data_IF_408316782062
#
_entry.id   IF_408316782062
#
_cell.length_a   1.000
_cell.length_b   1.000
_cell.length_c   1.000
_cell.angle_alpha   90.00
_cell.angle_beta   90.00
_cell.angle_gamma   90.00
#
_symmetry.space_group_name_H-M   'P 1'
#
loop_
_entity.id
_entity.type
_entity.pdbx_description
1 polymer ?
#
# COMPACT_ATOMS: atom_id res chain seq x y z
N UNK A 1 19.99 23.74 -0.41
CA UNK A 1 20.73 22.69 -0.61
C UNK A 1 19.23 21.69 -0.38
N UNK A 2 18.46 21.60 0.36
CA UNK A 2 17.42 21.08 1.28
C UNK A 2 16.39 19.86 0.39
N UNK A 3 16.47 20.39 -0.81
CA UNK A 3 15.12 19.94 -2.02
C UNK A 3 16.29 18.70 -2.90
N UNK A 4 17.47 18.93 -2.96
CA UNK A 4 18.25 17.96 -3.85
C UNK A 4 18.09 16.81 -3.40
N UNK A 5 18.23 16.43 -2.31
CA UNK A 5 18.64 15.17 -1.66
C UNK A 5 17.54 14.49 -1.67
N UNK A 6 16.00 14.67 -1.43
CA UNK A 6 15.03 14.10 -1.38
C UNK A 6 14.88 13.64 -2.47
N UNK A 7 14.68 14.47 -3.73
CA UNK A 7 14.84 14.07 -5.20
C UNK A 7 15.64 13.45 -5.57
N UNK A 8 17.43 13.51 -5.65
CA UNK A 8 18.49 12.41 -5.95
C UNK A 8 18.01 10.82 -5.08
N UNK A 9 16.98 10.76 -4.12
CA UNK A 9 17.23 10.01 -3.37
C UNK A 9 15.94 8.76 -3.96
N UNK A 10 15.10 10.09 -4.06
CA UNK A 10 13.64 9.34 -4.79
C UNK A 10 13.64 8.62 -6.34
N UNK A 11 14.69 9.19 -7.28
CA UNK A 11 15.33 8.79 -8.40
C UNK A 11 15.95 7.60 -8.26
N UNK A 12 17.07 7.27 -7.07
CA UNK A 12 18.03 6.29 -6.32
C UNK A 12 17.01 5.06 -6.34
N UNK A 13 15.61 5.11 -5.28
CA UNK A 13 15.11 4.52 -4.78
C UNK A 13 14.17 3.63 -6.32
N UNK A 14 13.34 4.81 -7.26
CA UNK A 14 12.69 4.12 -8.30
C UNK A 14 13.63 3.40 -9.12
N UNK A 15 15.04 3.26 -9.45
CA UNK A 15 15.80 3.12 -10.12
C UNK A 15 16.28 1.51 -9.71
N UNK A 16 16.21 1.49 -8.34
CA UNK A 16 16.36 0.18 -7.42
C UNK A 16 15.18 -0.31 -7.33
N UNK A 17 14.33 -0.21 -7.13
CA UNK A 17 12.57 -0.82 -7.10
C UNK A 17 12.47 -1.64 -9.20
N UNK A 18 13.17 -1.37 -9.70
CA UNK A 18 12.64 -1.16 -10.97
C UNK A 18 13.84 -2.51 -11.21
N UNK A 19 15.19 -2.86 -10.55
CA UNK A 19 15.90 -3.61 -10.57
C UNK A 19 15.59 -4.72 -9.63
N UNK A 20 14.85 -4.43 -8.34
CA UNK A 20 14.36 -5.70 -7.50
C UNK A 20 12.81 -6.25 -8.20
N UNK A 21 12.16 -5.82 -8.91
CA UNK A 21 11.39 -6.07 -9.53
C UNK A 21 11.84 -7.31 -10.54
N UNK A 22 12.56 -7.01 -11.28
CA UNK A 22 13.27 -7.41 -12.34
C UNK A 22 13.99 -8.70 -12.22
N UNK A 23 14.76 -8.82 -10.88
CA UNK A 23 15.31 -9.53 -10.15
C UNK A 23 14.43 -10.65 -9.47
N UNK A 24 13.31 -10.70 -8.87
CA UNK A 24 12.31 -11.26 -8.56
C UNK A 24 11.60 -12.47 -9.93
N UNK A 25 11.37 -11.48 -10.70
CA UNK A 25 10.95 -12.47 -11.86
C UNK A 25 9.50 -13.19 -11.66
N UNK A 26 8.31 -12.62 -11.52
CA UNK A 26 7.55 -13.43 -10.91
C UNK A 26 6.70 -13.30 -12.29
N UNK A 27 6.24 -14.51 -12.70
CA UNK A 27 5.65 -14.86 -13.85
C UNK A 27 6.04 -14.41 -14.99
N UNK A 28 7.63 -14.26 -15.02
CA UNK A 28 8.07 -13.59 -16.15
C UNK A 28 7.91 -12.13 -16.65
N UNK A 29 7.33 -11.50 -15.85
CA UNK A 29 7.30 -10.62 -16.03
C UNK A 29 8.13 -9.22 -15.34
N UNK A 30 9.01 -8.90 -16.84
CA UNK A 30 10.29 -7.87 -16.82
C UNK A 30 9.91 -6.78 -17.40
N UNK A 31 10.31 -5.52 -16.40
CA UNK A 31 10.56 -4.35 -16.88
C UNK A 31 11.38 -3.99 -17.78
N UNK A 32 11.36 -3.22 -19.20
CA UNK A 32 12.07 -2.72 -20.01
C UNK A 32 13.03 -1.61 -19.47
N UNK A 33 14.53 -2.05 -19.11
CA UNK A 33 15.40 -1.03 -18.78
C UNK A 33 15.11 0.57 -19.19
N UNK A 34 14.33 0.80 -20.55
CA UNK A 34 13.80 2.55 -20.82
C UNK A 34 13.07 2.70 -20.15
N UNK A 35 12.16 2.15 -19.41
CA UNK A 35 10.92 2.49 -18.65
C UNK A 35 11.39 3.54 -17.44
N UNK A 36 10.73 4.26 -17.72
CA UNK A 36 11.30 5.76 -16.66
C UNK A 36 10.18 5.61 -15.61
N UNK A 37 9.19 5.11 -15.37
CA UNK A 37 8.03 5.16 -14.88
C UNK A 37 8.29 5.36 -13.57
N UNK A 38 8.83 4.32 -13.02
CA UNK A 38 9.27 4.77 -11.43
C UNK A 38 10.16 5.73 -11.13
N UNK A 39 11.02 5.91 -11.56
CA UNK A 39 12.05 6.86 -11.71
C UNK A 39 11.19 8.29 -11.55
N UNK A 40 9.91 8.66 -12.36
CA UNK A 40 9.27 9.47 -12.48
C UNK A 40 8.09 9.89 -10.99
N UNK A 41 7.72 8.55 -11.14
CA UNK A 41 6.47 8.64 -9.66
C UNK A 41 7.14 8.58 -8.11
N UNK A 42 8.44 7.95 -8.16
CA UNK A 42 8.98 7.60 -6.40
C UNK A 42 9.31 9.25 -6.15
N UNK A 43 10.02 10.16 -6.73
CA UNK A 43 10.26 11.10 -6.21
C UNK A 43 9.44 11.76 -5.64
N UNK A 44 8.02 11.63 -6.07
CA UNK A 44 6.91 12.63 -5.41
C UNK A 44 6.75 12.24 -4.22
N UNK A 45 6.27 11.12 -3.50
CA UNK A 45 6.42 10.99 -2.15
C UNK A 45 7.31 10.96 -1.53
N UNK A 46 9.26 11.33 -1.63
CA UNK A 46 9.96 11.46 -1.59
C UNK A 46 10.01 12.88 -0.98
N UNK A 47 9.60 13.69 -2.13
CA UNK A 47 9.73 15.48 -2.06
C UNK A 47 8.58 15.49 -0.49
N UNK A 48 7.33 14.65 -1.04
CA UNK A 48 6.06 15.23 0.19
C UNK A 48 6.95 15.24 1.40
N UNK A 49 7.29 13.81 1.80
CA UNK A 49 7.59 13.38 3.25
C UNK A 49 9.23 14.55 3.80
N UNK A 50 10.08 14.71 2.86
CA UNK A 50 10.78 15.05 3.53
C UNK A 50 10.77 16.31 3.69
N UNK A 51 9.62 17.21 3.28
CA UNK A 51 8.64 18.45 3.43
C UNK A 51 8.17 18.83 4.28
N UNK A 52 6.93 18.28 4.63
CA UNK A 52 6.18 17.97 6.01
C UNK A 52 6.79 16.70 7.05
N UNK A 53 7.73 16.06 7.36
CA UNK A 53 7.58 15.15 8.22
C UNK A 53 8.97 15.51 8.68
N UNK A 54 9.30 15.16 9.73
CA UNK A 54 10.89 15.18 10.75
C UNK A 54 11.43 14.01 9.53
N UNK A 55 12.86 14.18 9.81
CA UNK A 55 13.73 13.25 8.59
C UNK A 55 13.28 11.91 8.51
N UNK A 56 13.10 10.86 9.92
CA UNK A 56 13.46 9.89 10.21
C UNK A 56 11.72 9.23 10.02
N UNK A 57 10.45 10.27 10.16
CA UNK A 57 9.04 9.65 9.78
C UNK A 57 8.92 10.00 8.34
N UNK A 58 9.96 10.70 7.77
CA UNK A 58 9.70 10.76 5.86
C UNK A 58 10.25 9.65 5.76
N UNK A 59 11.62 9.12 6.17
CA UNK A 59 12.54 7.53 5.42
C UNK A 59 11.57 7.14 5.60
N UNK A 60 10.69 6.43 6.88
CA UNK A 60 10.14 5.59 6.78
C UNK A 60 8.47 5.68 6.15
N UNK A 61 8.13 6.71 5.87
CA UNK A 61 7.08 7.12 4.68
C UNK A 61 7.55 6.74 3.23
N UNK A 62 8.71 7.26 2.92
CA UNK A 62 9.26 7.18 1.62
C UNK A 62 9.75 5.51 1.38
N UNK A 63 10.03 4.93 1.78
CA UNK A 63 10.21 3.27 2.10
C UNK A 63 9.37 2.71 1.80
N UNK A 64 7.99 3.16 2.54
CA UNK A 64 6.62 2.10 2.68
C UNK A 64 6.13 2.86 1.47
N UNK A 65 5.97 3.86 1.06
CA UNK A 65 5.33 3.94 -0.44
C UNK A 65 5.90 3.55 -1.55
N UNK A 66 7.12 3.67 -1.12
CA UNK A 66 8.53 2.87 -2.51
C UNK A 66 7.78 1.26 -2.61
N UNK A 67 7.42 0.70 -1.38
CA UNK A 67 6.90 -0.55 -0.97
C UNK A 67 5.95 -1.01 -1.97
N UNK A 68 4.37 -0.30 -1.65
CA UNK A 68 3.31 0.17 -2.18
C UNK A 68 3.45 0.47 -3.66
N UNK A 69 4.40 1.02 -3.99
CA UNK A 69 3.95 1.21 -5.63
C UNK A 69 4.81 -0.63 -5.97
N UNK A 70 5.91 -0.23 -5.56
CA UNK A 70 6.05 -1.59 -6.20
C UNK A 70 5.33 -3.23 -6.07
N UNK A 71 4.57 -3.33 -5.57
CA UNK A 71 3.50 -3.98 -4.76
C UNK A 71 2.12 -3.53 -6.23
N UNK A 72 1.78 -2.51 -6.03
CA UNK A 72 0.86 -1.93 -6.99
C UNK A 72 0.75 -2.59 -8.42
N UNK A 73 2.56 -2.23 -8.99
CA UNK A 73 2.58 -2.87 -10.54
C UNK A 73 2.53 -3.77 -10.86
N UNK A 74 3.28 -4.56 -9.70
CA UNK A 74 3.45 -6.53 -9.70
C UNK A 74 2.12 -7.25 -9.63
N UNK A 75 1.28 -6.94 -8.75
CA UNK A 75 -0.27 -6.90 -8.42
C UNK A 75 -1.03 -6.73 -9.72
N UNK A 76 -0.72 -5.12 -10.78
CA UNK A 76 -1.51 -4.70 -11.18
C UNK A 76 -1.37 -6.18 -12.72
N UNK A 77 -0.01 -6.56 -13.17
CA UNK A 77 0.37 -7.26 -14.14
C UNK A 77 0.27 -8.63 -13.91
N UNK A 78 1.05 -9.31 -12.41
CA UNK A 78 1.15 -10.49 -12.18
C UNK A 78 -0.38 -11.13 -11.22
N UNK A 79 -1.38 -10.01 -10.42
CA UNK A 79 -2.27 -10.39 -9.36
C UNK A 79 -1.58 -11.36 -8.40
N UNK A 80 -0.15 -11.21 -8.30
CA UNK A 80 0.79 -11.92 -6.89
C UNK A 80 1.16 -10.59 -6.66
N UNK A 81 1.14 -10.39 -4.97
CA UNK A 81 2.17 -9.54 -4.04
C UNK A 81 3.45 -10.61 -3.70
N UNK A 82 4.26 -9.61 -4.10
CA UNK A 82 5.73 -10.03 -3.75
C UNK A 82 5.81 -9.64 -2.48
N UNK A 83 6.27 -10.79 -1.66
CA UNK A 83 6.51 -11.15 -0.13
C UNK A 83 7.68 -10.00 0.49
N UNK A 84 8.79 -9.81 -0.44
CA UNK A 84 9.40 -9.12 -0.42
C UNK A 84 9.60 -7.57 -0.18
N UNK A 85 8.41 -7.04 -0.87
CA UNK A 85 8.16 -5.50 -0.87
C UNK A 85 7.08 -5.63 0.96
N UNK A 86 6.45 -6.65 0.85
CA UNK A 86 6.04 -6.73 2.35
C UNK A 86 6.55 -7.05 3.73
N UNK A 87 7.83 -7.57 3.69
CA UNK A 87 8.52 -7.82 4.52
C UNK A 87 9.34 -6.67 4.43
N UNK A 88 9.77 -5.30 3.36
CA UNK A 88 10.31 -4.28 3.37
C UNK A 88 9.49 -3.27 4.24
N UNK A 89 8.19 -3.29 4.06
CA UNK A 89 7.04 -2.70 4.87
C UNK A 89 6.92 -3.01 6.53
N UNK A 90 7.09 -4.21 6.66
CA UNK A 90 6.81 -4.92 7.94
C UNK A 90 8.15 -4.43 9.09
N UNK A 91 9.04 -4.31 8.02
CA UNK A 91 10.98 -4.13 9.06
C UNK A 91 10.44 -2.53 8.95
N UNK A 92 10.02 -1.63 8.38
CA UNK A 92 10.18 -0.10 8.26
C UNK A 92 9.20 0.16 9.54
N UNK A 93 8.17 -0.52 9.52
CA UNK A 93 7.11 -0.53 11.00
C UNK A 93 7.72 -0.88 12.17
N UNK A 94 8.31 -1.82 11.97
CA UNK A 94 9.05 -2.54 13.21
C UNK A 94 10.33 -1.51 13.71
N UNK A 95 11.14 -1.05 13.03
CA UNK A 95 12.10 0.30 12.94
C UNK A 95 10.90 1.30 13.81
N UNK A 96 10.08 1.77 13.36
CA UNK A 96 8.85 2.90 13.34
C UNK A 96 8.41 2.10 14.93
N UNK A 97 8.33 1.67 15.39
CA UNK A 97 7.56 0.70 17.01
C UNK A 97 8.95 1.41 17.61
N UNK A 98 10.17 0.73 17.23
CA UNK A 98 11.23 0.67 18.38
C UNK A 98 11.87 2.24 18.28
N UNK A 99 11.53 3.06 18.00
CA UNK A 99 12.03 4.81 17.95
C UNK A 99 10.71 4.98 18.54
N UNK A 100 9.71 4.76 19.01
CA UNK A 100 8.31 5.07 19.88
C UNK A 100 7.64 6.23 18.69
N UNK A 101 8.37 6.22 17.28
CA UNK A 101 7.17 6.97 16.39
C UNK A 101 5.84 6.49 16.26
N UNK A 102 5.40 5.33 16.26
CA UNK A 102 4.08 4.51 16.35
C UNK A 102 4.43 3.69 17.63
N UNK A 103 2.91 3.68 18.13
CA UNK A 103 2.39 3.51 19.06
C UNK A 103 2.36 1.81 19.45
N UNK A 104 2.55 0.99 20.08
CA UNK A 104 2.52 -0.96 19.91
C UNK A 104 1.43 -1.21 19.86
N UNK A 105 0.85 -0.31 20.95
CA UNK A 105 -0.92 -0.49 21.04
C UNK A 105 -2.20 -0.29 19.74
N UNK A 106 -1.38 0.88 19.15
CA UNK A 106 -1.84 1.45 17.74
C UNK A 106 -1.82 0.32 16.86
N UNK A 107 -0.58 0.02 16.83
CA UNK A 107 -0.07 -1.02 15.86
C UNK A 107 -0.73 -2.74 15.56
N UNK A 108 -0.91 -2.49 17.13
CA UNK A 108 -1.86 -3.85 17.22
C UNK A 108 -3.09 -3.92 16.75
N UNK A 109 -3.88 -2.36 17.26
CA UNK A 109 -5.18 -2.67 17.06
C UNK A 109 -5.41 -2.42 15.32
N UNK A 110 -3.90 -1.52 14.46
CA UNK A 110 -4.54 -1.32 13.59
C UNK A 110 -4.13 -2.84 12.26
N UNK A 111 -3.29 -4.00 13.23
CA UNK A 111 -3.36 -5.06 12.19
C UNK A 111 -4.62 -5.83 12.76
N UNK A 112 -4.88 -5.96 13.78
CA UNK A 112 -6.64 -6.43 13.69
C UNK A 112 -7.45 -5.73 13.05
N UNK A 113 -7.80 -4.81 12.70
CA UNK A 113 -8.42 -4.21 11.36
C UNK A 113 -8.22 -4.47 10.32
N UNK A 114 -6.96 -4.43 10.05
CA UNK A 114 -6.17 -4.65 8.51
C UNK A 114 -6.31 -6.15 8.35
N UNK A 115 -6.12 -6.52 9.00
CA UNK A 115 -5.62 -8.19 8.91
C UNK A 115 -6.58 -9.30 9.35
N UNK A 116 -6.55 -9.20 11.15
CA UNK A 116 -7.40 -10.17 11.25
C UNK A 116 -9.22 -10.44 10.75
N UNK A 117 -9.27 -9.01 10.99
CA UNK A 117 -11.06 -9.15 9.94
C UNK A 117 -11.26 -9.35 8.87
N UNK A 118 -10.47 -8.97 8.10
CA UNK A 118 -10.48 -9.34 6.40
C UNK A 118 -10.14 -10.88 6.64
N UNK A 119 -9.42 -11.41 7.32
CA UNK A 119 -9.09 -12.96 7.46
C UNK A 119 -10.12 -13.77 8.04
N UNK A 120 -10.77 -13.03 9.40
CA UNK A 120 -12.31 -13.62 9.68
C UNK A 120 -12.81 -13.93 8.25
N UNK A 121 -13.15 -12.27 7.58
CA UNK A 121 -14.33 -12.60 6.71
C UNK A 121 -13.94 -13.35 5.76
N UNK A 122 -13.44 -13.37 4.68
CA UNK A 122 -12.40 -14.70 4.05
C UNK A 122 -12.37 -15.61 4.63
N UNK A 123 -12.42 -16.52 5.50
CA UNK A 123 -12.33 -17.71 6.12
C UNK A 123 -14.45 -17.86 5.92
N UNK A 124 -14.99 -17.21 6.92
CA UNK A 124 -16.45 -17.06 6.85
C UNK A 124 -17.37 -17.17 5.75
N UNK A 125 -17.11 -16.50 4.72
CA UNK A 125 -17.17 -16.58 3.19
C UNK A 125 -16.55 -17.72 2.51
N UNK A 126 -15.30 -18.49 2.64
CA UNK A 126 -15.21 -19.78 2.20
C UNK A 126 -15.67 -20.60 2.92
N UNK A 127 -16.42 -20.47 3.71
CA UNK A 127 -16.62 -21.54 4.53
C UNK A 127 -18.41 -21.79 3.52
N UNK A 128 -19.10 -20.30 3.42
CA UNK A 128 -20.21 -20.88 2.79
C UNK A 128 -20.54 -20.29 1.19
N UNK A 129 -19.40 -20.26 0.68
CA UNK A 129 -19.38 -20.04 -1.11
C UNK A 129 -18.24 -20.77 -1.18
N UNK A 130 -17.72 -21.65 -1.01
CA UNK A 130 -16.34 -22.15 -1.19
C UNK A 130 -15.38 -21.64 -2.69
N UNK A 131 -15.87 -20.29 -2.62
CA UNK A 131 -14.99 -19.09 -3.70
C UNK A 131 -14.06 -18.22 -2.17
N UNK A 132 -12.80 -18.15 -3.15
CA UNK A 132 -11.92 -17.05 -2.07
C UNK A 132 -12.44 -15.83 -2.58
N UNK A 133 -13.31 -14.83 -2.18
CA UNK A 133 -13.22 -13.44 -2.16
C UNK A 133 -12.31 -12.49 -2.58
N UNK A 134 -10.93 -12.48 -1.61
CA UNK A 134 -9.92 -11.73 -1.35
C UNK A 134 -8.98 -12.63 -1.48
N UNK A 135 -7.58 -11.81 -2.08
CA UNK A 135 -6.39 -12.44 -2.37
C UNK A 135 -5.85 -12.52 -1.04
N UNK A 136 -4.67 -13.62 -0.95
CA UNK A 136 -4.27 -13.68 0.70
C UNK A 136 -3.11 -12.83 0.55
N UNK A 137 -2.56 -12.08 -0.55
CA UNK A 137 -1.73 -11.16 -0.38
C UNK A 137 -1.88 -9.83 -0.17
N UNK A 138 -3.41 -9.90 -0.23
CA UNK A 138 -4.21 -8.25 0.25
C UNK A 138 -4.28 -8.80 1.72
N UNK A 139 -4.46 -9.45 2.33
CA UNK A 139 -4.08 -9.77 3.42
C UNK A 139 -3.02 -9.24 4.62
N UNK A 140 -1.86 -9.86 3.81
CA UNK A 140 -0.42 -9.00 4.16
C UNK A 140 -0.70 -8.13 3.80
N UNK A 141 -0.83 -6.83 2.72
CA UNK A 141 -0.51 -5.57 2.67
C UNK A 141 -1.28 -4.94 4.22
N UNK A 142 -2.51 -6.04 4.01
CA UNK A 142 -3.16 -4.92 5.30
C UNK A 142 -2.86 -5.45 6.34
N UNK A 143 -1.89 -6.09 6.80
CA UNK A 143 -0.51 -6.10 8.21
C UNK A 143 -0.22 -5.24 8.32
N UNK A 144 0.65 -4.71 7.08
CA UNK A 144 1.43 -3.81 6.96
C UNK A 144 1.07 -2.33 7.09
N UNK A 145 -0.08 -2.07 6.13
CA UNK A 145 -0.51 -0.88 6.19
C UNK A 145 -1.13 -0.61 7.65
N UNK A 146 -2.16 -1.41 8.16
CA UNK A 146 -2.80 -1.71 9.47
C UNK A 146 -1.76 -1.29 10.48
N UNK A 147 -0.17 -2.03 10.84
CA UNK A 147 0.34 -1.68 11.51
C UNK A 147 0.98 -0.02 11.56
N UNK A 148 1.16 0.39 10.12
CA UNK A 148 1.68 1.90 10.31
C UNK A 148 0.87 2.90 10.39
N UNK A 149 -0.40 2.65 9.72
CA UNK A 149 -1.49 3.59 10.08
C UNK A 149 -1.99 3.54 11.26
N UNK A 150 -2.70 2.13 11.90
CA UNK A 150 -3.13 2.37 13.18
C UNK A 150 -5.03 1.94 12.82
N UNK A 151 -5.59 1.89 13.65
CA UNK A 151 -7.14 0.73 13.53
C UNK A 151 -7.87 2.06 12.89
N UNK A 152 -8.35 3.50 12.90
CA UNK A 152 -9.23 4.24 12.32
C UNK A 152 -8.56 4.60 10.74
N UNK A 153 -7.52 4.61 10.45
CA UNK A 153 -6.68 5.11 9.42
C UNK A 153 -6.82 3.58 8.46
N UNK A 154 -6.71 2.49 8.94
CA UNK A 154 -6.82 1.53 8.32
C UNK A 154 -8.29 0.88 7.70
N UNK A 155 -9.24 1.13 8.68
CA UNK A 155 -10.52 1.04 8.50
C UNK A 155 -10.83 1.73 7.24
N UNK A 156 -10.61 3.21 7.46
CA UNK A 156 -10.93 4.42 6.09
C UNK A 156 -10.65 3.70 5.05
N UNK A 157 -8.85 3.36 4.60
CA UNK A 157 -8.14 2.97 4.06
C UNK A 157 -8.54 1.88 3.03
N UNK A 158 -9.59 0.25 4.07
CA UNK A 158 -10.28 -0.53 3.32
C UNK A 158 -11.42 0.26 2.69
N UNK A 159 -12.01 0.68 3.47
CA UNK A 159 -13.34 1.41 2.90
C UNK A 159 -13.26 2.29 1.87
N UNK A 160 -11.96 2.78 1.18
CA UNK A 160 -11.42 3.91 0.04
C UNK A 160 -11.42 2.74 -1.00
N UNK A 161 -10.53 2.09 -0.62
CA UNK A 161 -9.71 0.97 -1.47
C UNK A 161 -10.98 0.34 -1.59
N UNK A 162 -11.58 0.00 -1.39
CA UNK A 162 -12.98 -0.93 -1.92
C UNK A 162 -14.14 -0.25 -3.14
N UNK A 163 -14.19 1.15 -2.74
CA UNK A 163 -14.97 2.33 -3.09
C UNK A 163 -14.29 2.39 -4.52
N UNK A 164 -13.12 2.25 -4.67
CA UNK A 164 -12.13 2.97 -5.61
C UNK A 164 -11.90 1.58 -6.81
N UNK A 165 -11.86 0.69 -6.08
CA UNK A 165 -11.67 -0.85 -6.80
C UNK A 165 -13.04 -1.17 -7.47
N UNK A 166 -14.33 -1.28 -7.02
CA UNK A 166 -15.91 -0.81 -7.34
C UNK A 166 -15.69 -0.17 -8.34
N UNK A 167 -15.73 0.95 -8.49
CA UNK A 167 -15.87 2.21 -9.38
C UNK A 167 -15.15 1.53 -10.65
N UNK A 168 -14.05 1.56 -10.85
CA UNK A 168 -13.05 0.90 -11.67
C UNK A 168 -13.96 -0.48 -12.06
N UNK A 169 -14.18 -1.07 -11.47
CA UNK A 169 -14.91 -2.87 -12.17
C UNK A 169 -16.03 -2.30 -12.95
N UNK A 170 -16.69 -1.37 -12.25
CA UNK A 170 -18.24 -0.59 -12.66
C UNK A 170 -17.66 -0.19 -14.43
N UNK A 171 -16.68 0.78 -14.10
CA UNK A 171 -16.41 1.76 -15.51
C UNK A 171 -16.10 0.70 -16.62
N UNK A 172 -15.02 -0.38 -16.13
CA UNK A 172 -14.56 -1.36 -17.00
C UNK A 172 -16.00 -2.14 -17.39
N UNK A 173 -16.20 -2.86 -16.79
CA UNK A 173 -18.02 -3.31 -17.28
C UNK A 173 -18.48 -2.83 -18.29
N UNK A 174 -18.65 -1.54 -17.86
CA UNK A 174 -19.39 -0.50 -18.85
C UNK A 174 -18.94 -0.29 -20.03
N UNK A 175 -17.86 -0.31 -20.05
CA UNK A 175 -16.71 -0.81 -21.60
C UNK A 175 -16.84 -1.97 -22.23
N UNK A 176 -16.40 -3.12 -21.46
CA UNK A 176 -15.67 -4.19 -22.32
C UNK A 176 -17.17 -5.12 -21.52
N UNK A 177 -18.30 -5.08 -21.30
CA UNK A 177 -19.47 -5.82 -20.91
C UNK A 177 -19.59 -6.43 -19.64
N UNK A 178 -20.12 -6.81 -18.98
CA UNK A 178 -21.04 -7.51 -17.33
C UNK A 178 -20.32 -8.45 -17.41
N UNK A 179 -18.92 -8.78 -17.38
CA UNK A 179 -18.09 -10.47 -17.00
C UNK A 179 -18.29 -10.07 -15.20
N UNK A 180 -19.17 -10.82 -14.80
CA UNK A 180 -19.17 -11.12 -13.24
C UNK A 180 -17.97 -11.59 -12.38
N UNK A 181 -17.00 -12.44 -13.74
CA UNK A 181 -15.40 -13.32 -12.97
C UNK A 181 -14.23 -12.77 -13.44
N UNK A 182 -14.79 -11.20 -13.80
CA UNK A 182 -13.37 -9.99 -14.01
C UNK A 182 -12.64 -10.00 -12.52
N UNK A 183 -11.44 -11.13 -12.38
CA UNK A 183 -10.76 -10.42 -11.05
C UNK A 183 -10.21 -9.07 -11.31
N UNK A 184 -10.04 -8.32 -10.67
CA UNK A 184 -9.52 -6.66 -10.53
C UNK A 184 -8.56 -7.06 -9.15
N UNK A 185 -7.14 -6.91 -9.54
CA UNK A 185 -6.41 -6.70 -8.34
C UNK A 185 -6.69 -5.24 -7.66
N UNK A 186 -6.22 -5.51 -6.28
CA UNK A 186 -6.91 -5.06 -4.79
C UNK A 186 -5.53 -4.46 -4.63
N UNK A 187 -4.35 -4.52 -4.64
CA UNK A 187 -3.31 -3.99 -4.26
C UNK A 187 -2.40 -2.81 -4.55
N UNK A 188 -3.07 -2.61 -5.96
CA UNK A 188 -3.11 -0.82 -6.02
C UNK A 188 -3.90 0.01 -5.72
N UNK A 189 -5.03 -0.46 -5.71
CA UNK A 189 -6.25 0.97 -4.40
C UNK A 189 -6.15 0.75 -3.02
N UNK A 190 -5.27 -0.12 -2.71
CA UNK A 190 -5.03 -0.31 -1.29
C UNK A 190 -3.58 0.97 -0.63
N UNK A 191 -3.07 0.21 -2.09
CA UNK A 191 -1.78 1.29 -2.09
C UNK A 191 -2.14 2.97 -2.44
N UNK A 192 -3.06 2.87 -3.37
CA UNK A 192 -3.36 4.52 -3.36
C UNK A 192 -4.04 5.19 -1.77
N UNK A 193 -4.94 4.34 -1.75
CA UNK A 193 -5.66 4.66 -0.57
C UNK A 193 -4.50 4.88 0.56
N UNK A 194 -4.34 4.17 0.88
CA UNK A 194 -3.15 4.15 2.13
C UNK A 194 -2.49 4.86 2.52
N UNK A 195 -1.56 5.41 1.13
CA UNK A 195 -0.79 6.26 1.05
C UNK A 195 -1.41 7.75 0.94
N UNK A 196 -3.08 8.24 0.22
CA UNK A 196 -3.59 9.41 0.51
C UNK A 196 -4.22 9.57 2.05
N UNK A 197 -4.85 8.34 2.63
CA UNK A 197 -5.06 8.44 3.99
C UNK A 197 -3.86 8.57 4.80
N UNK A 198 -2.87 8.40 4.74
CA UNK A 198 -2.12 9.24 5.38
C UNK A 198 -1.27 10.63 5.11
N UNK A 199 -1.31 10.84 4.03
CA UNK A 199 -1.28 12.25 3.59
C UNK A 199 -2.35 13.20 4.27
N UNK A 200 -3.61 12.27 4.25
CA UNK A 200 -4.74 13.37 4.39
C UNK A 200 -5.11 13.51 5.52
N UNK A 201 -4.54 12.48 6.60
CA UNK A 201 -4.86 12.44 8.58
C UNK A 201 -3.35 13.68 8.60
N UNK A 202 -2.31 13.85 7.30
CA UNK A 202 -1.17 14.95 8.18
C UNK A 202 -2.31 16.32 7.87
N UNK A 203 -2.82 16.60 6.96
CA UNK A 203 -3.91 17.98 6.66
C UNK A 203 -5.10 18.19 7.09
N UNK A 204 -5.77 17.12 7.35
CA UNK A 204 -7.11 17.10 8.28
C UNK A 204 -7.20 16.00 9.83
N UNK A 205 -6.35 16.21 10.92
CA UNK A 205 -6.37 15.61 11.83
C UNK A 205 -7.43 15.58 12.49
N UNK A 206 -8.59 16.44 12.41
CA UNK A 206 -9.65 16.60 13.26
C UNK A 206 -10.89 15.89 12.41
N UNK A 207 -10.51 15.44 11.09
CA UNK A 207 -11.43 14.64 10.66
C UNK A 207 -11.38 12.97 11.43
N UNK A 208 -10.00 12.26 11.71
CA UNK A 208 -9.89 11.29 11.70
C UNK A 208 -9.87 11.18 13.47
N UNK A 209 -10.11 12.88 14.20
CA UNK A 209 -10.23 12.41 15.44
C UNK A 209 -11.44 12.83 15.94
N UNK A 210 -12.31 13.15 15.12
CA UNK A 210 -13.83 13.03 15.17
C UNK A 210 -14.32 11.83 15.00
N UNK A 211 -13.55 10.69 14.29
CA UNK A 211 -14.12 9.37 13.72
C UNK A 211 -13.63 8.18 14.97
N UNK A 212 -13.11 8.87 16.14
CA UNK A 212 -11.94 8.16 16.87
C UNK A 212 -13.37 8.18 18.46
N UNK A 213 -13.94 9.39 18.49
CA UNK A 213 -14.85 9.75 19.49
C UNK A 213 -15.95 8.93 19.17
#
# INVERSE_FOLDING_TARGET
>A
MGYLFPISAGFFSGYLLKILINWIDIDNYKINNNNFMFEIICPIPWVWSFLNLPLFDAIIFSVITVALIGISFVDFHTMQIPLIFVILGAISVLIAIFKKSIYLSSAAYGIFVGAIIPLMIMGLMWLITKRQGMGFGDIQMGFVLGAWLGPMRMAITLFFASVLSLIVWIAVSLVHGFDKNRAIPMGPFLSVAGTGVYVGSFYYPELFYLLII
#
